data_IF_643716893395
#
_entry.id   IF_643716893395
#
_cell.length_a   1.000
_cell.length_b   1.000
_cell.length_c   1.000
_cell.angle_alpha   90.00
_cell.angle_beta   90.00
_cell.angle_gamma   90.00
#
_symmetry.space_group_name_H-M   'P 1'
#
loop_
_entity.id
_entity.type
_entity.pdbx_description
1 polymer ?
#
# COMPACT_ATOMS: atom_id res chain seq x y z
N UNK A 1 31.61 -27.35 10.90
CA UNK A 1 31.18 -25.65 10.74
C UNK A 1 31.96 -24.91 10.34
N UNK A 2 32.53 -24.74 8.38
CA UNK A 2 33.60 -24.09 8.72
C UNK A 2 33.37 -22.58 8.85
N UNK A 3 34.13 -21.71 9.29
CA UNK A 3 34.45 -20.30 9.71
C UNK A 3 34.49 -19.63 7.77
N UNK A 4 34.74 -20.49 7.00
CA UNK A 4 34.65 -19.81 5.75
C UNK A 4 34.11 -19.49 4.92
N UNK A 5 32.43 -19.81 5.06
CA UNK A 5 31.53 -19.27 4.72
C UNK A 5 31.04 -17.96 5.68
N UNK A 6 31.65 -17.21 6.25
CA UNK A 6 31.53 -15.65 6.88
C UNK A 6 31.81 -14.67 5.98
N UNK A 7 32.85 -14.86 5.22
CA UNK A 7 33.20 -13.64 3.88
C UNK A 7 32.56 -13.24 2.64
N UNK A 8 31.42 -13.72 2.75
CA UNK A 8 31.01 -13.79 1.65
C UNK A 8 29.34 -13.35 1.55
N UNK A 9 29.39 -12.93 2.58
CA UNK A 9 27.97 -12.24 2.97
C UNK A 9 28.32 -10.41 1.78
N UNK A 10 28.00 -10.79 0.79
CA UNK A 10 28.20 -9.59 -0.21
C UNK A 10 27.55 -8.64 0.24
N UNK A 11 28.01 -7.44 0.59
CA UNK A 11 27.14 -6.16 1.49
C UNK A 11 26.35 -5.46 0.30
N UNK A 12 26.05 -6.14 -0.46
CA UNK A 12 24.29 -5.80 -1.36
C UNK A 12 23.21 -6.80 -0.69
N UNK A 13 23.80 -8.23 -0.36
CA UNK A 13 23.19 -8.66 0.20
C UNK A 13 22.21 -8.33 1.52
N UNK A 14 22.99 -8.18 2.13
CA UNK A 14 22.68 -7.16 4.17
C UNK A 14 21.97 -6.09 3.47
N UNK A 15 22.15 -4.87 2.56
CA UNK A 15 21.66 -4.16 2.55
C UNK A 15 20.36 -4.33 2.12
N UNK A 16 19.76 -5.15 1.44
CA UNK A 16 18.43 -5.55 0.85
C UNK A 16 17.90 -6.23 1.57
N UNK A 17 18.71 -6.75 2.84
CA UNK A 17 18.19 -7.48 3.91
C UNK A 17 17.46 -6.32 4.65
N UNK A 18 18.40 -5.82 5.19
CA UNK A 18 18.28 -4.40 6.05
C UNK A 18 16.98 -3.30 5.58
N UNK A 19 17.20 -3.10 4.22
CA UNK A 19 15.68 -2.61 3.28
C UNK A 19 14.97 -3.11 3.34
N UNK A 20 14.42 -4.42 3.22
CA UNK A 20 13.44 -5.16 3.29
C UNK A 20 12.55 -5.01 4.98
N UNK A 21 13.57 -5.41 6.13
CA UNK A 21 13.54 -5.01 7.04
C UNK A 21 12.53 -3.56 7.45
N UNK A 22 13.20 -2.72 7.06
CA UNK A 22 13.00 -1.47 7.18
C UNK A 22 11.35 -1.09 6.41
N UNK A 23 11.33 -1.71 5.40
CA UNK A 23 9.73 -1.60 5.04
C UNK A 23 8.74 -2.26 6.01
N UNK A 24 9.19 -3.70 6.18
CA UNK A 24 8.26 -4.72 6.91
C UNK A 24 7.92 -3.85 8.41
N UNK A 25 9.04 -3.04 8.81
CA UNK A 25 8.69 -2.16 10.14
C UNK A 25 7.65 -1.02 9.76
N UNK A 26 7.73 -0.35 8.48
CA UNK A 26 7.25 0.81 8.42
C UNK A 26 5.67 0.14 8.23
N UNK A 27 5.25 -0.85 7.42
CA UNK A 27 4.14 -1.52 7.40
C UNK A 27 3.40 -2.20 8.59
N UNK A 28 4.07 -2.46 9.70
CA UNK A 28 3.87 -2.75 11.03
C UNK A 28 3.36 -1.37 11.74
N UNK A 29 4.40 -0.28 11.69
CA UNK A 29 3.53 0.85 12.31
C UNK A 29 2.23 1.75 11.38
N UNK A 30 2.15 1.53 9.93
CA UNK A 30 1.01 1.92 9.67
C UNK A 30 0.04 0.76 10.08
N UNK A 31 0.48 -0.43 10.03
CA UNK A 31 -1.43 -1.04 10.75
C UNK A 31 -1.72 -0.87 11.97
N UNK A 32 -0.72 -0.22 12.75
CA UNK A 32 -0.15 0.14 14.13
C UNK A 32 -1.61 1.19 14.15
N UNK A 33 -1.62 2.22 13.09
CA UNK A 33 -2.46 3.44 12.96
C UNK A 33 -3.54 3.37 12.71
N UNK A 34 -3.63 2.18 12.05
CA UNK A 34 -5.20 1.70 11.57
C UNK A 34 -6.47 1.73 12.77
N UNK A 35 -5.44 0.61 13.55
CA UNK A 35 -5.90 0.38 14.91
C UNK A 35 -6.26 1.98 15.58
N UNK A 36 -5.62 2.90 15.55
CA UNK A 36 -5.63 4.30 15.87
C UNK A 36 -6.62 5.25 15.70
N UNK A 37 -6.61 4.75 14.41
CA UNK A 37 -8.17 5.08 13.89
C UNK A 37 -9.28 4.74 14.20
N UNK A 38 -9.04 3.47 14.16
CA UNK A 38 -10.63 2.44 14.94
C UNK A 38 -10.97 3.44 16.46
N UNK A 39 -9.76 3.33 17.47
CA UNK A 39 -10.21 3.84 18.51
C UNK A 39 -10.67 5.25 18.15
N UNK A 40 -10.38 6.11 17.24
CA UNK A 40 -10.60 7.44 17.39
C UNK A 40 -11.93 7.66 17.02
N UNK A 41 -12.14 7.21 15.91
CA UNK A 41 -13.40 6.78 15.29
C UNK A 41 -14.58 6.41 16.05
N UNK A 42 -14.34 5.45 17.09
CA UNK A 42 -15.42 4.93 17.78
C UNK A 42 -15.60 6.06 19.64
N UNK A 43 -14.45 6.77 19.76
CA UNK A 43 -14.72 7.51 20.34
C UNK A 43 -15.48 8.82 20.39
N UNK A 44 -15.03 9.40 18.91
CA UNK A 44 -15.47 10.02 18.71
C UNK A 44 -17.28 10.24 18.53
N UNK A 45 -17.43 9.34 17.76
CA UNK A 45 -18.75 8.58 17.81
C UNK A 45 -19.74 8.24 18.71
N UNK A 46 -20.98 8.57 18.43
CA UNK A 46 -22.24 8.21 20.13
C UNK A 46 -22.59 6.70 20.32
N UNK A 47 -22.42 6.71 21.68
CA UNK A 47 -22.10 5.86 22.23
C UNK A 47 -22.93 4.54 21.65
N UNK A 48 -24.55 4.93 21.19
CA UNK A 48 -24.73 3.57 20.39
C UNK A 48 -24.81 3.07 18.95
N UNK A 49 -23.78 4.29 18.49
CA UNK A 49 -22.87 3.91 17.21
C UNK A 49 -21.80 3.13 16.84
N UNK A 50 -20.98 3.49 18.30
CA UNK A 50 -19.90 3.06 18.87
C UNK A 50 -19.48 1.59 18.19
N UNK A 51 -19.74 0.89 18.31
CA UNK A 51 -20.10 -0.60 18.16
C UNK A 51 -20.29 -1.09 16.52
N UNK A 52 -20.82 0.37 15.79
CA UNK A 52 -21.29 -0.54 14.55
C UNK A 52 -19.78 0.74 13.68
N UNK A 53 -19.35 1.82 14.21
CA UNK A 53 -18.34 2.17 13.48
C UNK A 53 -16.87 1.52 13.66
N UNK A 54 -17.01 0.65 15.04
CA UNK A 54 -15.43 -0.28 15.05
C UNK A 54 -16.09 -1.16 14.03
N UNK A 55 -17.22 -1.88 13.59
CA UNK A 55 -17.08 -2.75 12.65
C UNK A 55 -17.12 -2.54 10.99
N UNK A 56 -17.49 -1.26 11.25
CA UNK A 56 -17.20 -0.55 9.75
C UNK A 56 -15.82 -0.47 9.29
N UNK A 57 -14.74 -0.02 10.29
CA UNK A 57 -13.45 0.13 10.26
C UNK A 57 -12.62 -1.60 10.26
N UNK A 58 -13.48 -2.46 10.77
CA UNK A 58 -13.04 -3.70 10.91
C UNK A 58 -13.20 -4.57 9.23
N UNK A 59 -14.36 -4.33 8.87
CA UNK A 59 -14.51 -4.77 7.75
C UNK A 59 -13.94 -4.20 6.50
N UNK A 60 -14.01 -2.50 6.40
CA UNK A 60 -13.12 -2.02 5.42
C UNK A 60 -11.48 -1.94 5.53
N UNK A 61 -11.06 -2.43 6.37
CA UNK A 61 -9.63 -3.32 6.12
C UNK A 61 -9.76 -4.47 5.58
N UNK A 62 -10.87 -5.69 5.99
CA UNK A 62 -10.25 -6.20 5.28
C UNK A 62 -10.76 -6.69 3.72
N UNK A 63 -11.72 -5.86 3.51
CA UNK A 63 -12.39 -5.45 1.89
C UNK A 63 -11.05 -4.99 1.32
N UNK A 64 -10.89 -3.52 1.99
CA UNK A 64 -9.29 -3.33 1.12
C UNK A 64 -8.35 -3.98 0.56
N UNK A 65 -8.10 -4.47 1.34
CA UNK A 65 -6.80 -5.60 1.42
C UNK A 65 -7.10 -6.59 0.48
N UNK A 66 -8.17 -6.95 0.33
CA UNK A 66 -8.62 -8.45 -0.58
C UNK A 66 -8.65 -8.02 -1.95
N UNK A 67 -9.77 -6.72 -2.36
CA UNK A 67 -9.75 -5.47 -3.44
C UNK A 67 -8.40 -5.09 -4.33
N UNK A 68 -7.62 -5.09 -2.98
CA UNK A 68 -6.48 -4.22 -3.81
C UNK A 68 -5.85 -5.29 -4.17
N UNK A 69 -5.34 -6.82 -3.40
CA UNK A 69 -4.70 -8.31 -3.87
C UNK A 69 -5.55 -8.29 -5.34
N UNK A 70 -6.77 -8.42 -5.66
CA UNK A 70 -7.57 -8.92 -6.78
C UNK A 70 -7.19 -7.83 -8.10
N UNK A 71 -7.12 -6.70 -7.95
CA UNK A 71 -6.79 -5.91 -8.56
C UNK A 71 -6.23 -4.59 -8.77
N UNK A 72 -6.31 -4.11 -7.19
CA UNK A 72 -5.79 -2.64 -7.04
C UNK A 72 -4.16 -2.96 -7.26
N UNK A 73 -3.55 -3.62 -6.78
CA UNK A 73 -2.03 -3.46 -7.16
C UNK A 73 -1.95 -4.00 -8.98
N UNK A 74 -2.44 -5.01 -9.12
CA UNK A 74 -2.29 -4.83 -10.72
C UNK A 74 -2.41 -3.20 -11.79
N UNK A 75 -3.92 -2.88 -11.00
CA UNK A 75 -3.70 -1.38 -12.01
C UNK A 75 -2.94 0.02 -11.64
N UNK A 76 -2.65 -0.15 -9.70
CA UNK A 76 -1.66 0.76 -9.57
C UNK A 76 0.10 0.40 -10.11
N UNK A 77 0.78 -0.86 -10.36
CA UNK A 77 2.12 -0.85 -10.45
C UNK A 77 2.51 -1.60 -11.94
N UNK A 78 1.26 -2.41 -12.46
CA UNK A 78 1.18 -3.46 -13.54
C UNK A 78 1.92 -2.34 -14.65
N UNK A 79 2.22 -2.41 -15.54
CA UNK A 79 2.76 -2.01 -16.82
C UNK A 79 1.47 -1.18 -17.31
N UNK A 80 2.45 0.06 -17.83
CA UNK A 80 1.43 1.17 -18.00
C UNK A 80 0.81 1.41 -19.12
N UNK A 81 -0.44 1.76 -19.59
CA UNK A 81 -1.04 1.68 -20.23
C UNK A 81 -1.41 3.35 -20.70
N UNK A 82 -0.95 4.13 -21.62
CA UNK A 82 -0.76 5.15 -22.20
C UNK A 82 -0.51 6.27 -20.62
N UNK A 83 0.66 5.42 -19.69
CA UNK A 83 0.69 6.59 -18.07
C UNK A 83 -0.64 6.60 -17.73
N UNK A 84 -1.56 6.12 -17.79
CA UNK A 84 -2.91 5.89 -17.25
C UNK A 84 -3.50 4.81 -16.18
N UNK A 85 -3.05 4.16 -16.08
CA UNK A 85 -3.19 2.80 -15.60
C UNK A 85 -2.16 1.46 -15.75
N UNK A 86 -2.21 0.71 -14.85
CA UNK A 86 -1.96 -0.64 -15.34
C UNK A 86 -2.42 -1.64 -15.98
N UNK A 87 -1.93 -2.62 -16.33
CA UNK A 87 -2.76 -3.55 -17.54
C UNK A 87 -2.26 -4.81 -16.96
N UNK A 88 -1.08 -5.21 -16.08
CA UNK A 88 -0.80 -6.76 -15.71
C UNK A 88 -0.49 -7.00 -14.09
N UNK A 89 -0.20 -7.86 -13.44
CA UNK A 89 0.03 -8.01 -12.08
C UNK A 89 -0.98 -8.16 -11.28
N UNK A 90 -2.44 -8.26 -11.92
CA UNK A 90 -3.66 -8.90 -11.74
C UNK A 90 -3.28 -10.36 -10.83
N UNK A 91 -3.84 -10.33 -9.13
CA UNK A 91 -4.22 -11.56 -9.03
C UNK A 91 -2.44 -11.50 -7.90
N UNK A 92 -1.92 -10.59 -7.97
CA UNK A 92 -0.37 -10.31 -7.26
C UNK A 92 0.67 -11.87 -7.04
N UNK A 93 0.71 -12.56 -8.75
CA UNK A 93 1.19 -13.78 -8.70
C UNK A 93 2.76 -13.55 -9.01
N UNK A 94 3.40 -13.51 -7.39
CA UNK A 94 4.80 -13.62 -7.69
C UNK A 94 5.53 -14.94 -6.55
N UNK A 95 6.71 -15.30 -6.58
CA UNK A 95 7.43 -15.92 -5.70
C UNK A 95 8.66 -14.69 -5.26
N UNK A 96 8.79 -13.62 -5.57
CA UNK A 96 9.69 -12.77 -5.22
C UNK A 96 9.37 -12.41 -3.71
N UNK A 97 10.25 -12.74 -2.47
CA UNK A 97 9.96 -12.15 -1.46
C UNK A 97 9.87 -10.41 -0.50
N UNK A 98 10.89 -10.09 -2.24
CA UNK A 98 10.61 -8.18 -2.28
C UNK A 98 9.42 -7.94 -2.46
N UNK A 99 8.77 -8.05 -3.52
CA UNK A 99 7.52 -7.54 -3.63
C UNK A 99 6.43 -8.02 -3.01
N UNK A 100 6.69 -9.14 -1.89
CA UNK A 100 5.36 -9.66 -1.41
C UNK A 100 5.56 -8.22 -0.33
N UNK A 101 6.73 -7.54 0.13
CA UNK A 101 6.83 -6.87 1.53
C UNK A 101 6.83 -5.65 0.73
N UNK A 102 6.82 -4.97 -0.26
CA UNK A 102 6.13 -4.20 -1.23
C UNK A 102 4.57 -3.60 -1.08
N UNK A 103 3.72 -5.07 -1.10
CA UNK A 103 2.46 -5.51 -1.56
C UNK A 103 1.71 -5.24 -0.58
N UNK A 104 3.01 -5.86 0.30
CA UNK A 104 1.88 -5.83 2.10
C UNK A 104 2.35 -4.09 2.68
N UNK A 105 2.97 -3.60 2.25
CA UNK A 105 3.20 -1.89 2.79
C UNK A 105 2.27 -1.03 1.90
N UNK A 106 2.02 -1.44 0.49
CA UNK A 106 0.88 -0.65 -0.20
C UNK A 106 -0.27 -0.73 0.31
N UNK A 107 -0.48 -2.02 0.62
CA UNK A 107 -1.71 -2.78 0.94
C UNK A 107 -2.25 -2.29 2.52
N UNK A 108 -1.56 -1.88 3.71
CA UNK A 108 -1.57 -0.56 4.55
C UNK A 108 -2.15 0.47 4.27
N UNK A 109 -1.33 1.20 3.28
CA UNK A 109 -1.86 2.67 3.24
C UNK A 109 -3.45 2.56 2.38
N UNK A 110 -3.60 2.08 1.81
CA UNK A 110 -5.00 1.52 0.87
C UNK A 110 -5.67 1.52 2.06
N UNK A 111 -5.79 0.57 2.72
CA UNK A 111 -6.48 -0.11 3.97
C UNK A 111 -6.84 1.95 4.91
N UNK A 112 -5.95 2.13 5.01
CA UNK A 112 -5.30 3.34 5.57
C UNK A 112 -6.28 4.49 4.48
N UNK A 113 -6.12 4.75 3.95
CA UNK A 113 -7.06 5.90 2.79
C UNK A 113 -8.57 5.52 2.59
N UNK A 114 -8.72 4.31 2.87
CA UNK A 114 -10.34 3.74 2.93
C UNK A 114 -10.73 4.26 4.57
N UNK A 115 -10.04 4.44 5.37
CA UNK A 115 -10.52 4.59 6.47
C UNK A 115 -10.40 6.00 6.83
N UNK A 116 -10.12 6.94 6.43
CA UNK A 116 -10.22 8.24 6.20
C UNK A 116 -11.49 8.15 5.72
N UNK A 117 -12.14 7.48 4.43
CA UNK A 117 -13.24 7.62 3.92
C UNK A 117 -14.68 7.67 4.91
N UNK A 118 -13.94 6.64 5.93
CA UNK A 118 -14.95 5.90 6.88
C UNK A 118 -15.25 6.93 7.72
N UNK A 119 -14.27 7.78 8.29
CA UNK A 119 -14.44 8.85 9.35
C UNK A 119 -15.14 10.17 8.60
N UNK A 120 -15.03 10.38 7.26
CA UNK A 120 -15.90 11.31 6.56
C UNK A 120 -17.71 11.24 6.79
N UNK A 121 -17.63 9.81 6.76
CA UNK A 121 -19.38 9.48 6.24
C UNK A 121 -19.38 8.77 7.85
N UNK A 122 -19.10 8.68 8.70
CA UNK A 122 -19.31 8.52 9.82
C UNK A 122 -20.85 8.48 10.64
N UNK A 123 -21.61 7.48 11.12
CA UNK A 123 -23.18 7.97 11.38
C UNK A 123 -24.31 8.45 10.24
N UNK A 124 -23.55 8.82 9.36
CA UNK A 124 -24.53 9.28 8.00
C UNK A 124 -24.79 8.46 6.94
N UNK A 125 -24.12 7.25 6.79
CA UNK A 125 -24.50 6.53 5.70
C UNK A 125 -24.63 5.02 6.16
N UNK A 126 -25.38 3.97 5.80
CA UNK A 126 -25.54 2.68 5.75
C UNK A 126 -24.26 1.92 5.60
N UNK A 127 -24.38 0.49 5.90
CA UNK A 127 -23.06 -0.26 5.86
C UNK A 127 -23.18 -0.52 4.40
N UNK A 128 -24.14 -1.35 4.23
CA UNK A 128 -23.88 -1.77 2.78
C UNK A 128 -23.17 -0.37 1.84
N UNK A 129 -23.96 0.81 2.07
CA UNK A 129 -23.43 1.38 1.03
C UNK A 129 -22.11 2.06 1.01
N UNK A 130 -21.84 1.83 2.72
CA UNK A 130 -20.04 2.30 2.77
C UNK A 130 -19.45 1.13 1.87
N UNK A 131 -19.82 -0.05 2.23
CA UNK A 131 -18.70 -1.05 1.20
C UNK A 131 -18.83 -1.02 0.03
N UNK A 132 -19.67 -0.35 -0.89
CA UNK A 132 -20.00 -0.16 -2.58
C UNK A 132 -18.75 0.90 -2.17
N UNK A 133 -18.64 1.80 -1.75
CA UNK A 133 -17.95 3.59 -1.70
C UNK A 133 -16.47 2.70 -1.15
N UNK A 134 -15.97 1.90 -0.47
CA UNK A 134 -14.73 1.22 -0.15
C UNK A 134 -13.84 0.05 -1.12
N UNK A 135 -15.16 -0.70 -1.75
CA UNK A 135 -14.77 -1.37 -3.10
C UNK A 135 -14.45 -0.57 -3.86
N UNK A 136 -15.07 0.73 -4.37
CA UNK A 136 -14.52 2.18 -5.28
C UNK A 136 -13.79 2.43 -4.94
N UNK A 137 -13.27 2.69 -4.22
CA UNK A 137 -12.21 3.90 -3.48
C UNK A 137 -10.89 3.06 -3.85
N UNK A 138 -11.38 1.87 -2.99
CA UNK A 138 -9.58 0.88 -2.90
C UNK A 138 -9.14 0.35 -4.21
N UNK A 139 -10.52 -0.16 -5.00
CA UNK A 139 -10.06 -0.90 -6.76
C UNK A 139 -9.78 -0.06 -7.14
N UNK A 140 -10.47 1.29 -7.67
CA UNK A 140 -10.38 2.05 -8.92
C UNK A 140 -9.64 3.21 -8.31
N UNK A 141 -10.14 4.05 -7.72
CA UNK A 141 -10.00 5.57 -7.36
C UNK A 141 -8.01 5.36 -6.90
N UNK A 142 -8.08 4.78 -5.98
CA UNK A 142 -6.25 4.88 -5.29
C UNK A 142 -5.88 4.16 -5.97
N UNK A 143 -5.89 3.38 -6.71
CA UNK A 143 -4.96 2.44 -7.39
C UNK A 143 -4.62 3.33 -8.76
N UNK A 144 -5.75 3.77 -9.56
CA UNK A 144 -5.56 4.95 -10.49
C UNK A 144 -4.69 6.27 -10.34
N UNK A 145 -5.11 7.17 -8.94
CA UNK A 145 -3.90 8.16 -8.57
C UNK A 145 -2.94 7.87 -7.91
N UNK A 146 -2.89 6.36 -7.37
CA UNK A 146 -1.20 6.22 -7.10
C UNK A 146 -0.30 5.48 -8.52
N UNK A 147 -1.07 5.04 -9.70
CA UNK A 147 -0.10 4.63 -10.79
C UNK A 147 0.40 6.28 -11.10
N UNK A 148 -0.42 7.28 -11.17
CA UNK A 148 0.02 8.39 -11.50
C UNK A 148 0.98 8.98 -10.79
N UNK A 149 0.93 9.11 -9.20
CA UNK A 149 1.77 9.26 -8.27
C UNK A 149 3.14 8.41 -8.16
N UNK A 150 3.16 7.27 -8.34
CA UNK A 150 4.35 6.41 -8.11
C UNK A 150 4.74 5.28 -9.03
N UNK A 151 3.82 4.92 -9.77
CA UNK A 151 4.35 4.02 -11.08
C UNK A 151 5.27 4.89 -11.99
N UNK A 152 6.75 4.53 -12.10
CA UNK A 152 7.50 4.56 -12.63
C UNK A 152 7.07 4.19 -14.22
N UNK A 153 7.31 4.88 -15.12
CA UNK A 153 7.60 3.78 -16.40
C UNK A 153 8.92 3.23 -16.44
N UNK A 154 9.45 2.83 -15.35
CA UNK A 154 10.77 2.21 -15.72
C UNK A 154 10.74 1.09 -15.02
N UNK A 155 8.72 0.32 -14.48
CA UNK A 155 8.83 -1.18 -14.92
C UNK A 155 8.96 -2.03 -15.96
N UNK A 156 9.11 -1.29 -16.67
CA UNK A 156 9.37 -1.45 -18.19
C UNK A 156 10.72 -2.04 -18.68
N UNK A 157 11.82 -1.76 -17.69
CA UNK A 157 13.32 -1.96 -17.84
C UNK A 157 14.03 -2.28 -16.58
N UNK A 158 13.34 -2.53 -15.54
CA UNK A 158 14.00 -2.68 -14.54
C UNK A 158 13.74 -3.78 -13.31
N UNK A 159 14.92 -5.16 -12.90
CA UNK A 159 14.10 -5.61 -12.39
C UNK A 159 13.94 -4.92 -11.34
N UNK A 160 12.81 -6.01 -10.28
CA UNK A 160 11.91 -5.48 -9.11
C UNK A 160 13.73 -4.77 -8.21
N UNK A 161 13.99 -5.65 -8.36
CA UNK A 161 15.24 -6.09 -6.77
C UNK A 161 15.94 -4.74 -6.95
N UNK A 162 16.33 -4.18 -8.33
CA UNK A 162 16.74 -2.99 -8.51
C UNK A 162 15.95 -1.38 -8.05
N UNK A 163 14.38 -1.50 -8.29
CA UNK A 163 14.04 -0.96 -7.59
C UNK A 163 14.10 -0.56 -6.24
N UNK A 164 13.60 -1.58 -5.39
CA UNK A 164 14.13 -1.57 -4.04
C UNK A 164 15.50 -0.95 -3.44
N UNK A 165 16.51 -1.23 -4.15
CA UNK A 165 18.02 -0.77 -4.29
C UNK A 165 18.17 0.95 -4.56
N UNK A 166 17.35 1.10 -5.61
CA UNK A 166 17.58 2.66 -6.07
C UNK A 166 16.43 3.23 -5.35
N UNK A 167 15.55 2.52 -4.40
CA UNK A 167 15.15 4.03 -3.30
C UNK A 167 16.14 4.88 -2.44
N UNK A 168 17.46 4.14 -2.59
CA UNK A 168 18.29 4.27 -1.38
C UNK A 168 19.48 5.75 -2.22
N UNK A 169 19.12 5.92 -3.28
CA UNK A 169 20.22 6.61 -4.23
C UNK A 169 19.88 7.74 -5.37
N UNK A 170 18.63 7.80 -5.45
CA UNK A 170 17.78 8.45 -6.13
C UNK A 170 16.23 8.67 -6.57
N UNK A 171 15.38 8.49 -5.75
CA UNK A 171 13.99 8.70 -5.71
C UNK A 171 13.67 9.41 -6.64
N UNK A 172 13.95 9.21 -8.24
CA UNK A 172 13.21 9.74 -9.12
C UNK A 172 11.66 8.95 -9.17
N UNK A 173 11.05 9.04 -8.31
CA UNK A 173 9.19 8.97 -8.92
C UNK A 173 8.64 9.90 -10.14
N UNK A 174 8.47 8.82 -11.35
CA UNK A 174 8.72 9.35 -12.65
C UNK A 174 6.86 9.09 -12.85
N UNK A 175 6.00 9.27 -11.92
CA UNK A 175 4.83 9.90 -12.14
C UNK A 175 4.61 11.20 -12.20
N UNK A 176 4.11 11.32 -12.94
CA UNK A 176 3.60 12.84 -14.20
C UNK A 176 3.13 13.75 -12.70
N UNK A 177 2.36 13.21 -11.76
CA UNK A 177 1.99 13.76 -10.06
C UNK A 177 2.95 13.98 -9.56
N UNK A 178 3.97 13.22 -9.36
CA UNK A 178 4.81 13.77 -8.25
C UNK A 178 5.68 14.67 -8.08
N UNK A 179 5.80 15.41 -8.63
CA UNK A 179 6.11 16.95 -8.46
C UNK A 179 4.91 17.89 -7.69
N UNK A 180 3.82 17.51 -7.94
CA UNK A 180 2.83 18.08 -7.55
C UNK A 180 2.69 17.64 -5.73
N UNK A 181 3.88 17.58 -4.66
CA UNK A 181 3.77 17.00 -3.62
C UNK A 181 3.30 15.90 -2.81
N UNK A 182 2.74 15.15 -3.69
CA UNK A 182 2.08 14.09 -2.88
C UNK A 182 3.22 12.68 -2.52
N UNK A 183 3.91 13.61 -3.01
CA UNK A 183 5.53 12.62 -2.20
C UNK A 183 5.31 12.80 -0.16
N UNK A 184 4.49 12.46 0.26
CA UNK A 184 4.15 12.92 1.56
C UNK A 184 4.58 11.45 1.96
N UNK A 185 4.88 10.63 1.37
CA UNK A 185 4.71 8.76 1.61
C UNK A 185 6.56 8.49 1.62
N UNK A 186 7.34 9.64 1.43
CA UNK A 186 8.99 9.35 0.81
C UNK A 186 9.71 9.72 2.02
N UNK A 187 9.00 10.24 3.26
CA UNK A 187 9.86 10.40 4.53
C UNK A 187 10.39 9.18 5.25
#
# INVERSE_FOLDING_TARGET
MCIRDRDNLDLGSVKSFVDTLWVIDCAILVFIMQAGFMCMETGLSRYKNSINVALKNAADFGVAVVIFWIFGFGLMFGESYKGIIGTDLFFFKTNVAEYMTYFVFQAMFVATAATIISGAVAERMKFNGYLIITILATGIIYPIVGHWAWSSSYLNNMDPVNQLLTVTNEIKSTGWLTDIGLSLIHI
#
